data_IF_043279960958
#
_entry.id   IF_043279960958
#
_cell.length_a   1.000
_cell.length_b   1.000
_cell.length_c   1.000
_cell.angle_alpha   90.00
_cell.angle_beta   90.00
_cell.angle_gamma   90.00
#
_symmetry.space_group_name_H-M   'P 1'
#
loop_
_entity.id
_entity.type
_entity.pdbx_description
1 polymer ?
#
# COMPACT_ATOMS: atom_id res chain seq x y z
N UNK A 1 -20.51 -6.56 -10.58
CA UNK A 1 -19.62 -7.00 -9.38
C UNK A 1 -19.64 -6.46 -8.45
N UNK A 2 -19.62 -6.17 -6.94
CA UNK A 2 -18.82 -5.19 -6.65
C UNK A 2 -17.56 -5.46 -6.16
N UNK A 3 -16.52 -4.81 -5.92
CA UNK A 3 -15.46 -5.32 -5.25
C UNK A 3 -15.55 -5.04 -3.95
N UNK A 4 -14.31 -5.50 -2.91
CA UNK A 4 -14.76 -5.27 -1.33
C UNK A 4 -13.63 -3.75 -1.69
N UNK A 5 -12.91 -3.75 -2.16
CA UNK A 5 -11.96 -1.99 -2.38
C UNK A 5 -10.46 -2.03 -2.77
N UNK A 6 -10.17 -1.05 -2.51
CA UNK A 6 -8.84 -0.62 -3.52
C UNK A 6 -7.28 -0.49 -2.00
N UNK A 7 -6.34 -1.76 -2.73
CA UNK A 7 -5.29 -1.81 -1.49
C UNK A 7 -4.49 -1.11 -2.37
N UNK A 8 -3.28 -0.03 -1.31
CA UNK A 8 -2.24 0.45 -2.59
C UNK A 8 -1.06 -0.06 -1.93
N UNK A 9 -0.03 -0.53 -2.75
CA UNK A 9 1.14 -1.35 -2.67
C UNK A 9 2.31 -0.50 -3.09
N UNK A 10 3.30 0.03 -1.85
CA UNK A 10 4.27 0.91 -2.29
C UNK A 10 5.51 0.18 -2.17
N UNK A 11 5.76 -0.19 -3.49
CA UNK A 11 7.38 -0.67 -3.35
C UNK A 11 8.14 -0.55 -4.79
N UNK A 12 9.18 -0.60 -4.55
CA UNK A 12 9.96 -0.71 -6.02
C UNK A 12 10.15 -2.08 -6.57
N UNK A 13 10.11 -3.29 -5.97
CA UNK A 13 10.32 -4.67 -5.88
C UNK A 13 8.97 -4.92 -6.86
N UNK A 14 8.91 -5.98 -7.31
CA UNK A 14 7.57 -6.95 -7.76
C UNK A 14 7.09 -7.94 -6.44
N UNK A 15 5.86 -7.11 -6.40
CA UNK A 15 4.98 -7.75 -5.11
C UNK A 15 4.77 -9.48 -5.35
N UNK A 16 4.42 -10.04 -4.30
CA UNK A 16 4.70 -11.99 -4.57
C UNK A 16 2.92 -11.69 -5.16
N UNK A 17 3.18 -13.02 -6.20
CA UNK A 17 2.35 -13.22 -6.91
C UNK A 17 1.23 -13.97 -5.91
N UNK A 18 1.83 -14.45 -4.63
CA UNK A 18 0.32 -15.07 -3.55
C UNK A 18 -0.27 -14.14 -3.46
N UNK A 19 0.21 -12.79 -2.78
CA UNK A 19 -0.56 -12.19 -2.34
C UNK A 19 -1.82 -11.38 -3.38
N UNK A 20 -1.31 -11.42 -4.20
CA UNK A 20 -2.19 -11.15 -5.92
C UNK A 20 -3.53 -11.99 -5.92
N UNK A 21 -3.07 -13.36 -5.90
CA UNK A 21 -4.06 -14.47 -5.85
C UNK A 21 -5.04 -14.24 -5.04
N UNK A 22 -4.44 -14.27 -3.90
CA UNK A 22 -5.36 -13.95 -2.17
C UNK A 22 -6.18 -12.69 -2.35
N UNK A 23 -5.39 -11.43 -2.57
CA UNK A 23 -6.39 -10.58 -2.55
C UNK A 23 -7.51 -9.92 -3.55
N UNK A 24 -6.74 -10.74 -4.81
CA UNK A 24 -7.96 -10.30 -6.22
C UNK A 24 -9.41 -11.80 -5.93
N UNK A 25 -8.61 -12.34 -5.18
CA UNK A 25 -9.45 -13.69 -5.29
C UNK A 25 -10.72 -13.11 -3.87
N UNK A 26 -10.51 -12.25 -3.02
CA UNK A 26 -11.33 -11.65 -2.24
C UNK A 26 -11.89 -10.44 -2.58
N UNK A 27 -11.95 -9.77 -4.18
CA UNK A 27 -12.73 -8.76 -4.88
C UNK A 27 -11.51 -7.49 -4.39
N UNK A 28 -10.50 -7.88 -3.70
CA UNK A 28 -9.89 -6.33 -3.44
C UNK A 28 -9.14 -6.13 -5.12
N UNK A 29 -8.61 -4.65 -5.55
CA UNK A 29 -8.06 -4.49 -7.04
C UNK A 29 -6.70 -3.62 -6.27
N UNK A 30 -5.90 -4.46 -6.55
CA UNK A 30 -4.19 -3.32 -6.18
C UNK A 30 -3.82 -3.00 -6.87
N UNK A 31 -3.56 -1.50 -6.51
CA UNK A 31 -2.85 -0.34 -7.10
C UNK A 31 -1.57 -0.09 -6.51
N UNK A 32 -0.44 -0.01 -7.20
CA UNK A 32 0.92 -0.23 -6.91
C UNK A 32 1.71 1.20 -6.88
N UNK A 33 2.12 1.77 -6.39
CA UNK A 33 3.52 2.94 -6.38
C UNK A 33 4.83 2.90 -6.00
N UNK A 34 5.28 3.25 -6.50
CA UNK A 34 6.69 3.34 -6.44
C UNK A 34 7.79 3.61 -5.27
N UNK A 35 7.00 4.80 -4.53
CA UNK A 35 7.69 5.44 -3.46
C UNK A 35 6.06 6.51 -2.91
N UNK A 36 7.11 6.66 -1.74
CA UNK A 36 5.75 7.79 -0.91
C UNK A 36 5.18 8.66 -1.50
N UNK A 37 5.83 9.98 -2.43
CA UNK A 37 5.24 10.54 -3.01
C UNK A 37 4.41 10.13 -4.08
N UNK A 38 4.16 8.85 -4.87
CA UNK A 38 3.40 8.63 -5.66
C UNK A 38 2.35 7.54 -4.83
N UNK A 39 2.22 7.57 -3.84
CA UNK A 39 1.69 6.94 -3.08
C UNK A 39 0.73 8.07 -2.46
N UNK A 40 1.54 9.17 -1.87
CA UNK A 40 0.23 10.16 -1.51
C UNK A 40 -0.52 11.01 -2.57
N UNK A 41 -0.11 10.98 -3.92
CA UNK A 41 -0.55 11.06 -4.72
C UNK A 41 -1.89 10.76 -5.39
N UNK A 42 -1.64 9.65 -5.08
CA UNK A 42 -2.87 7.96 -5.02
C UNK A 42 -3.73 8.04 -3.97
N UNK A 43 -3.59 8.75 -3.13
CA UNK A 43 -4.24 8.35 -2.06
C UNK A 43 -5.16 10.16 -1.98
N UNK A 44 -4.92 11.19 -2.44
CA UNK A 44 -5.41 12.04 -2.83
C UNK A 44 -6.59 12.10 -3.56
N UNK A 45 -6.84 11.36 -4.68
CA UNK A 45 -7.46 11.03 -5.64
C UNK A 45 -8.31 9.80 -5.80
N UNK A 46 -8.24 8.77 -4.80
CA UNK A 46 -8.96 7.34 -4.62
C UNK A 46 -8.82 7.41 -3.24
N UNK A 47 -9.70 6.68 -2.93
CA UNK A 47 -9.97 6.09 -1.65
C UNK A 47 -9.23 4.73 -1.48
N UNK A 48 -8.64 4.52 -0.32
CA UNK A 48 -7.98 2.81 -0.01
C UNK A 48 -8.27 2.05 0.81
N UNK A 49 -8.63 0.62 1.18
CA UNK A 49 -9.53 0.12 2.32
C UNK A 49 -7.89 0.05 2.76
N UNK A 50 -6.88 -0.20 2.26
CA UNK A 50 -5.57 -0.60 3.10
C UNK A 50 -4.25 -0.09 2.25
N UNK A 51 -3.25 0.01 3.11
CA UNK A 51 -1.76 0.19 2.37
C UNK A 51 -1.12 -0.67 3.18
N UNK A 52 -0.18 -1.40 1.62
CA UNK A 52 0.77 -2.34 2.44
C UNK A 52 2.71 -2.05 1.39
N UNK A 53 3.45 -1.52 2.32
CA UNK A 53 4.73 -0.72 2.06
C UNK A 53 5.82 -1.98 2.30
N UNK A 54 6.89 -1.89 1.41
CA UNK A 54 8.39 -2.52 1.66
C UNK A 54 8.46 -2.07 2.92
N UNK A 55 8.70 -2.66 4.18
CA UNK A 55 9.51 -2.52 5.11
C UNK A 55 11.03 -1.12 4.98
N UNK A 56 11.40 -1.57 4.16
CA UNK A 56 12.72 -0.73 3.81
C UNK A 56 12.55 1.14 3.63
N UNK A 57 11.56 0.84 3.09
CA UNK A 57 11.08 2.04 2.62
C UNK A 57 9.91 3.03 3.75
N UNK A 58 9.78 1.99 4.53
CA UNK A 58 9.37 2.81 5.89
C UNK A 58 10.90 3.42 6.95
N UNK A 59 12.02 2.56 6.76
CA UNK A 59 12.91 3.36 7.18
C UNK A 59 13.28 4.05 6.35
N UNK A 60 13.66 4.49 5.05
CA UNK A 60 14.13 5.32 4.64
C UNK A 60 13.72 6.59 4.62
N UNK A 61 11.91 6.50 4.01
CA UNK A 61 10.94 7.99 4.27
C UNK A 61 11.16 7.98 5.43
N UNK A 62 11.21 8.08 7.04
CA UNK A 62 10.16 7.74 8.23
C UNK A 62 9.69 9.21 8.22
N UNK A 63 9.50 10.34 8.37
CA UNK A 63 9.42 11.34 8.13
C UNK A 63 7.57 11.32 7.60
N UNK A 64 8.23 11.04 5.81
CA UNK A 64 7.31 11.10 5.03
C UNK A 64 5.81 10.43 5.42
N UNK A 65 6.15 8.86 6.01
CA UNK A 65 4.96 7.82 6.65
C UNK A 65 4.44 8.40 7.67
N UNK A 66 4.98 8.84 8.56
CA UNK A 66 4.67 9.68 9.59
C UNK A 66 3.58 10.14 9.13
N UNK A 67 3.63 11.54 8.50
CA UNK A 67 2.67 12.35 7.62
C UNK A 67 1.01 11.51 7.35
N UNK A 68 1.81 10.52 6.64
CA UNK A 68 0.66 9.25 6.25
C UNK A 68 -0.57 9.17 7.11
N UNK A 69 0.46 8.77 7.79
CA UNK A 69 0.28 7.81 9.00
C UNK A 69 -0.80 9.19 10.38
N UNK A 70 -0.15 10.19 9.93
CA UNK A 70 -1.55 11.44 10.47
C UNK A 70 -2.48 11.88 9.96
N UNK A 71 -2.65 11.83 8.36
CA UNK A 71 -3.27 12.20 7.56
C UNK A 71 -4.50 11.46 7.13
N UNK A 72 -3.93 10.08 7.28
CA UNK A 72 -5.19 8.76 6.94
C UNK A 72 -4.92 7.87 8.32
N UNK A 73 -5.56 8.41 9.50
CA UNK A 73 -5.10 7.61 10.76
C UNK A 73 -6.68 6.37 10.39
N UNK A 74 -7.24 6.38 9.67
CA UNK A 74 -8.06 4.92 9.76
C UNK A 74 -7.72 4.27 8.71
N UNK A 75 -6.92 4.56 8.39
CA UNK A 75 -6.70 3.68 7.21
C UNK A 75 -5.18 2.53 7.78
N UNK A 76 -5.55 0.95 8.07
CA UNK A 76 -4.16 0.39 7.85
C UNK A 76 -3.41 0.28 7.14
N UNK A 77 -1.93 0.39 7.68
CA UNK A 77 -0.45 0.29 7.32
C UNK A 77 0.30 -0.66 7.62
N UNK A 78 0.34 -1.58 6.53
CA UNK A 78 0.80 -3.14 6.96
C UNK A 78 2.76 -2.89 5.96
N UNK A 79 3.39 -3.64 6.95
CA UNK A 79 4.70 -3.46 6.28
C UNK A 79 4.79 -4.79 5.78
N UNK A 80 5.55 -4.94 4.92
CA UNK A 80 5.73 -6.29 4.06
C UNK A 80 7.12 -6.54 4.32
N UNK A 81 7.70 -7.60 4.60
CA UNK A 81 9.29 -7.87 4.90
C UNK A 81 9.19 -8.82 3.70
N UNK A 82 10.96 -7.95 2.57
CA UNK A 82 11.00 -9.34 1.53
C UNK A 82 12.03 -10.53 2.01
N UNK A 83 12.14 -10.56 3.30
CA UNK A 83 13.14 -11.51 3.88
C UNK A 83 11.99 -12.97 3.99
N UNK A 84 12.75 -14.20 3.25
CA UNK A 84 11.80 -15.45 3.48
C UNK A 84 12.53 -16.19 4.39
#
# INVERSE_FOLDING_TARGET
MSTNGKILYVGETSRPAALDLVLEGQGYQILTASDVNTALRMLQVRDFEAMMVEARLLDVDREQWRRVNASYPGMPLLAISETA
#
